data_IF_433771120335
#
_entry.id   IF_433771120335
#
_cell.length_a   1.000
_cell.length_b   1.000
_cell.length_c   1.000
_cell.angle_alpha   90.00
_cell.angle_beta   90.00
_cell.angle_gamma   90.00
#
_symmetry.space_group_name_H-M   'P 1'
#
loop_
_entity.id
_entity.type
_entity.pdbx_description
1 polymer ?
#
# COMPACT_ATOMS: atom_id res chain seq x y z
N UNK A 1 -17.69 -40.15 34.59
CA UNK A 1 -19.26 -39.81 33.93
C UNK A 1 -18.66 -38.01 33.81
N UNK A 2 -18.98 -37.77 32.64
CA UNK A 2 -19.95 -37.51 31.80
C UNK A 2 -19.51 -37.22 30.29
N UNK A 3 -20.70 -37.51 29.53
CA UNK A 3 -20.46 -37.94 28.08
C UNK A 3 -19.86 -36.35 26.91
N UNK A 4 -19.39 -37.30 26.27
CA UNK A 4 -18.87 -35.82 25.21
C UNK A 4 -19.85 -35.04 24.86
N UNK A 5 -19.65 -33.97 24.08
CA UNK A 5 -20.34 -32.96 23.81
C UNK A 5 -19.26 -31.74 22.90
N UNK A 6 -18.52 -32.29 21.82
CA UNK A 6 -17.94 -30.83 21.06
C UNK A 6 -16.98 -31.21 19.80
N UNK A 7 -17.04 -33.02 19.50
CA UNK A 7 -15.82 -32.73 18.38
C UNK A 7 -16.31 -32.68 17.03
N UNK A 8 -17.70 -32.09 16.57
CA UNK A 8 -18.30 -31.00 15.47
C UNK A 8 -18.23 -29.89 15.53
N UNK A 9 -18.52 -29.11 16.43
CA UNK A 9 -18.33 -27.27 17.10
C UNK A 9 -16.83 -27.07 17.42
N UNK A 10 -16.16 -28.10 17.85
CA UNK A 10 -14.67 -27.85 18.01
C UNK A 10 -13.96 -27.49 17.07
N UNK A 11 -14.15 -28.30 15.83
CA UNK A 11 -13.96 -28.24 14.49
C UNK A 11 -14.12 -26.98 13.76
N UNK A 12 -15.36 -26.64 13.79
CA UNK A 12 -16.40 -25.51 13.52
C UNK A 12 -16.01 -24.22 14.21
N UNK A 13 -15.64 -23.85 15.27
CA UNK A 13 -15.45 -23.18 16.02
C UNK A 13 -13.89 -22.31 15.62
N UNK A 14 -12.76 -23.64 15.58
CA UNK A 14 -11.71 -23.49 15.04
C UNK A 14 -11.41 -23.20 13.73
N UNK A 15 -12.34 -23.45 12.71
CA UNK A 15 -12.45 -22.70 11.69
C UNK A 15 -12.73 -21.28 11.12
N UNK A 16 -13.76 -21.19 12.02
CA UNK A 16 -14.41 -19.55 12.27
C UNK A 16 -13.14 -18.68 13.00
N UNK A 17 -12.96 -19.08 14.38
CA UNK A 17 -11.48 -18.15 15.17
C UNK A 17 -10.41 -17.95 13.70
N UNK A 18 -9.78 -19.05 12.96
CA UNK A 18 -8.88 -19.17 12.06
C UNK A 18 -9.52 -18.27 10.38
N UNK A 19 -10.31 -18.42 10.40
CA UNK A 19 -11.30 -17.04 9.44
C UNK A 19 -11.09 -15.63 10.22
N UNK A 20 -11.36 -15.42 11.44
CA UNK A 20 -11.10 -14.52 12.02
C UNK A 20 -9.76 -13.88 11.98
N UNK A 21 -8.98 -14.75 12.60
CA UNK A 21 -7.47 -14.04 12.71
C UNK A 21 -7.27 -13.46 10.95
N UNK A 22 -7.30 -14.92 10.08
CA UNK A 22 -6.93 -14.34 8.56
C UNK A 22 -7.53 -13.07 8.06
N UNK A 23 -9.01 -12.95 8.20
CA UNK A 23 -10.09 -11.57 8.16
C UNK A 23 -9.18 -10.35 8.19
N UNK A 24 -8.68 -10.37 10.01
CA UNK A 24 -8.03 -9.38 10.42
C UNK A 24 -6.75 -8.93 10.02
N UNK A 25 -6.13 -9.98 9.97
CA UNK A 25 -4.94 -9.83 8.96
C UNK A 25 -4.81 -9.35 7.48
N UNK A 26 -5.77 -9.59 7.14
CA UNK A 26 -6.35 -9.35 5.57
C UNK A 26 -6.56 -7.88 5.89
N UNK A 27 -7.56 -7.55 6.84
CA UNK A 27 -7.95 -6.12 6.52
C UNK A 27 -6.64 -5.22 7.06
N UNK A 28 -5.63 -5.58 7.94
CA UNK A 28 -4.53 -4.70 8.10
C UNK A 28 -4.23 -4.67 7.24
N UNK A 29 -3.43 -5.47 6.44
CA UNK A 29 -2.44 -5.39 5.14
C UNK A 29 -3.61 -5.18 4.03
N UNK A 30 -4.54 -4.72 4.15
CA UNK A 30 -5.20 -4.09 3.05
C UNK A 30 -5.48 -2.60 3.41
N UNK A 31 -5.26 -2.45 4.86
CA UNK A 31 -5.36 -0.66 5.35
C UNK A 31 -3.69 -0.22 4.93
N UNK A 32 -2.87 -1.57 5.34
CA UNK A 32 -1.62 -0.79 5.43
C UNK A 32 -0.97 -0.41 4.12
N UNK A 33 -1.32 -1.42 2.95
CA UNK A 33 -1.46 -1.67 1.67
C UNK A 33 -2.64 -0.40 0.76
N UNK A 34 -3.39 -0.12 1.40
CA UNK A 34 -4.82 0.56 1.09
C UNK A 34 -4.14 1.92 1.18
N UNK A 35 -3.92 2.35 2.41
CA UNK A 35 -3.20 4.09 2.69
C UNK A 35 -1.37 3.81 1.79
N UNK A 36 -0.97 2.58 0.81
CA UNK A 36 -0.46 2.96 0.21
C UNK A 36 -0.76 3.25 -1.17
N UNK A 37 -2.15 4.35 -0.91
CA UNK A 37 -2.26 5.63 -1.52
C UNK A 37 -1.10 6.90 -1.69
N UNK A 38 -0.60 6.32 -2.75
CA UNK A 38 0.57 6.94 -3.45
C UNK A 38 -0.25 7.98 -4.19
N UNK A 39 -1.18 9.18 -3.44
CA UNK A 39 -1.69 10.17 -3.37
C UNK A 39 -0.65 11.43 -2.48
N UNK A 40 0.27 11.06 -1.84
CA UNK A 40 1.39 11.16 -2.03
C UNK A 40 2.02 11.29 -3.41
N UNK A 41 1.27 11.72 -4.66
CA UNK A 41 1.94 12.70 -5.44
C UNK A 41 2.18 13.66 -4.94
N UNK A 42 2.95 13.69 -4.52
CA UNK A 42 3.83 15.13 -4.21
C UNK A 42 3.97 15.42 -5.74
N UNK A 43 2.80 16.33 -5.98
CA UNK A 43 3.23 17.07 -7.29
C UNK A 43 3.97 18.44 -6.82
N UNK A 44 5.27 17.81 -6.33
CA UNK A 44 6.80 18.99 -6.16
C UNK A 44 6.64 19.11 -7.33
N UNK A 45 7.26 19.68 -8.37
CA UNK A 45 7.08 20.41 -9.15
C UNK A 45 8.75 19.92 -9.62
N UNK A 46 9.96 19.15 -8.88
CA UNK A 46 10.55 18.49 -9.57
C UNK A 46 10.24 16.75 -9.95
N UNK A 47 9.55 16.31 -9.32
CA UNK A 47 8.65 15.23 -9.80
C UNK A 47 8.08 15.39 -10.96
N UNK A 48 7.37 16.29 -11.25
CA UNK A 48 7.04 16.59 -13.01
C UNK A 48 8.13 16.68 -13.72
N UNK A 49 9.10 17.30 -13.21
CA UNK A 49 10.35 17.64 -14.34
C UNK A 49 10.92 16.12 -14.57
N UNK A 50 11.05 15.25 -13.63
CA UNK A 50 11.40 13.87 -13.77
C UNK A 50 10.86 12.97 -14.72
N UNK A 51 9.51 12.91 -14.25
CA UNK A 51 8.83 12.49 -15.52
C UNK A 51 8.89 12.88 -17.05
N UNK A 52 8.89 14.63 -16.88
CA UNK A 52 9.38 15.19 -18.62
C UNK A 52 10.24 14.59 -19.32
N UNK A 53 11.43 14.73 -18.04
CA UNK A 53 12.93 14.20 -18.69
C UNK A 53 12.95 12.68 -19.23
N UNK A 54 12.18 11.89 -18.33
CA UNK A 54 12.27 10.32 -18.42
C UNK A 54 11.53 9.97 -19.95
N UNK A 55 10.29 10.59 -19.85
CA UNK A 55 9.11 10.63 -21.54
C UNK A 55 10.35 11.46 -22.72
N UNK A 56 11.76 12.13 -22.39
CA UNK A 56 11.97 12.48 -23.19
C UNK A 56 11.93 13.90 -23.95
N UNK A 57 10.48 14.54 -23.36
CA UNK A 57 10.13 15.68 -23.50
C UNK A 57 11.17 17.20 -23.60
N UNK A 58 11.96 16.80 -22.61
CA UNK A 58 12.72 17.93 -22.42
C UNK A 58 14.56 17.04 -22.18
N UNK A 59 15.16 18.45 -22.86
CA UNK A 59 16.56 17.84 -22.36
C UNK A 59 17.50 18.16 -21.06
N UNK A 60 18.25 17.37 -21.06
CA UNK A 60 19.03 17.30 -19.74
C UNK A 60 19.87 18.89 -19.27
N UNK A 61 19.85 19.48 -20.56
CA UNK A 61 20.24 21.17 -20.09
C UNK A 61 18.70 21.81 -19.42
N UNK A 62 17.85 21.58 -19.87
CA UNK A 62 16.18 22.33 -19.42
C UNK A 62 16.26 21.57 -17.88
N UNK A 63 16.01 20.64 -17.73
CA UNK A 63 16.35 19.63 -16.91
C UNK A 63 16.82 20.30 -15.70
N UNK A 64 18.36 20.30 -15.69
CA UNK A 64 19.00 20.99 -14.98
C UNK A 64 18.45 22.50 -14.76
N UNK A 65 18.24 23.26 -15.52
CA UNK A 65 18.06 24.93 -15.35
C UNK A 65 16.51 24.95 -14.79
N UNK A 66 15.34 23.78 -14.79
CA UNK A 66 14.34 24.27 -13.90
C UNK A 66 14.87 23.52 -12.52
N UNK A 67 15.27 22.57 -12.51
CA UNK A 67 16.00 21.92 -11.29
C UNK A 67 15.95 22.71 -10.33
N UNK A 68 17.42 24.11 -11.33
CA UNK A 68 18.07 24.93 -9.86
C UNK A 68 16.87 25.81 -9.70
N UNK A 69 16.11 26.63 -10.39
CA UNK A 69 15.48 27.47 -10.02
C UNK A 69 13.69 26.83 -8.98
N UNK A 70 14.09 25.81 -8.97
CA UNK A 70 12.73 25.03 -7.97
C UNK A 70 13.28 24.63 -6.43
N UNK A 71 14.93 25.13 -6.59
CA UNK A 71 16.00 24.81 -5.25
C UNK A 71 16.03 26.45 -4.77
N UNK A 72 15.94 27.82 -5.58
CA UNK A 72 15.72 28.53 -5.06
C UNK A 72 14.51 29.58 -4.79
#
# INVERSE_FOLDING_TARGET
MMMGYGSGFGIFGLVINFLLIVGVIYLVIKWVRGDGNSRFIDNTPERILDERFARGEITEEEYYRMKSILRD
#
